data_IF_370837992104
#
_entry.id   IF_370837992104
#
_cell.length_a   1.000
_cell.length_b   1.000
_cell.length_c   1.000
_cell.angle_alpha   90.00
_cell.angle_beta   90.00
_cell.angle_gamma   90.00
#
_symmetry.space_group_name_H-M   'P 1'
#
loop_
_entity.id
_entity.type
_entity.pdbx_description
1 polymer ?
#
# COMPACT_ATOMS: atom_id res chain seq x y z
N UNK A 1 -17.44 -6.34 -3.31
CA UNK A 1 -17.00 -7.53 -2.23
C UNK A 1 -16.86 -6.44 -1.02
N UNK A 2 -16.96 -7.04 -0.25
CA UNK A 2 -16.83 -6.17 1.07
C UNK A 2 -15.53 -6.33 1.66
N UNK A 3 -14.65 -5.33 2.27
CA UNK A 3 -13.97 -5.88 3.35
C UNK A 3 -14.47 -6.71 5.06
N UNK A 4 -13.00 -7.37 4.82
CA UNK A 4 -13.61 -8.27 5.82
C UNK A 4 -12.65 -7.80 7.38
N UNK A 5 -12.04 -7.09 7.66
CA UNK A 5 -10.57 -6.21 8.38
C UNK A 5 -11.41 -4.66 7.68
N UNK A 6 -11.49 -4.43 8.79
CA UNK A 6 -12.13 -2.83 8.62
C UNK A 6 -11.74 -1.87 9.68
N UNK A 7 -10.69 -2.34 10.38
CA UNK A 7 -9.91 -1.40 11.45
C UNK A 7 -8.67 -2.26 11.39
N UNK A 8 -7.46 -1.99 11.73
CA UNK A 8 -6.16 -2.23 12.53
C UNK A 8 -6.66 -2.48 14.16
N UNK A 9 -5.65 -3.20 14.27
CA UNK A 9 -5.81 -3.80 16.03
C UNK A 9 -4.72 -2.62 16.81
N UNK A 10 -3.97 -2.23 15.92
CA UNK A 10 -3.05 -0.96 16.70
C UNK A 10 -4.20 0.09 16.29
N UNK A 11 -4.92 1.51 17.10
CA UNK A 11 -5.69 2.19 16.63
C UNK A 11 -4.95 3.03 16.49
N UNK A 12 -3.90 3.27 16.89
CA UNK A 12 -2.94 4.86 17.02
C UNK A 12 -1.49 4.64 16.20
N UNK A 13 -1.43 3.76 14.91
CA UNK A 13 -0.32 3.44 14.33
C UNK A 13 0.23 4.98 14.26
N UNK A 14 1.90 4.40 14.60
CA UNK A 14 2.80 5.95 14.22
C UNK A 14 4.08 5.36 13.00
N UNK A 15 4.08 4.73 12.87
CA UNK A 15 5.44 4.21 11.81
C UNK A 15 4.75 3.08 10.55
N UNK A 16 4.89 3.77 9.26
CA UNK A 16 4.49 3.04 8.37
C UNK A 16 5.82 2.31 7.08
N UNK A 17 5.64 1.64 6.17
CA UNK A 17 6.17 0.93 5.21
C UNK A 17 5.22 1.12 3.72
N UNK A 18 5.67 1.79 3.21
CA UNK A 18 5.14 1.61 1.73
C UNK A 18 5.81 1.04 0.60
N UNK A 19 5.10 -0.44 0.37
CA UNK A 19 5.98 -1.13 -0.78
C UNK A 19 5.19 -0.87 -1.96
N UNK A 20 6.11 -0.53 -2.95
CA UNK A 20 4.96 -0.07 -4.59
C UNK A 20 5.99 -0.03 -5.37
N UNK A 21 5.53 0.41 -6.53
CA UNK A 21 5.84 0.86 -7.40
C UNK A 21 5.41 2.46 -8.07
N UNK A 22 5.45 2.49 -9.40
CA UNK A 22 4.94 4.30 -9.84
C UNK A 22 3.97 5.06 -8.93
N UNK A 23 3.10 4.34 -9.03
CA UNK A 23 1.88 4.59 -8.01
C UNK A 23 1.87 5.15 -7.06
N UNK A 24 2.86 4.86 -5.94
CA UNK A 24 3.60 5.11 -4.75
C UNK A 24 4.75 6.52 -4.83
N UNK A 25 5.11 6.52 -5.82
CA UNK A 25 6.49 7.91 -5.83
C UNK A 25 5.88 8.90 -6.89
N UNK A 26 4.70 8.91 -7.65
CA UNK A 26 4.79 9.61 -8.47
C UNK A 26 4.72 11.11 -7.97
N UNK A 27 4.30 11.89 -8.64
CA UNK A 27 4.13 13.41 -8.27
C UNK A 27 5.06 13.94 -6.45
N UNK A 28 5.68 13.38 -6.27
CA UNK A 28 6.53 13.73 -5.21
C UNK A 28 6.67 12.50 -4.02
N UNK A 29 5.31 11.32 -4.26
CA UNK A 29 5.28 10.37 -3.55
C UNK A 29 4.02 10.56 -2.33
N UNK A 30 3.43 9.70 -2.48
CA UNK A 30 2.19 9.44 -1.61
C UNK A 30 3.27 9.91 0.06
N UNK A 31 3.80 9.13 0.10
CA UNK A 31 4.12 9.44 1.93
C UNK A 31 4.41 11.09 2.28
N UNK A 32 4.86 12.08 1.07
CA UNK A 32 4.72 12.77 1.50
C UNK A 32 3.72 13.61 2.06
N UNK A 33 3.04 13.14 1.16
CA UNK A 33 1.30 14.31 1.21
C UNK A 33 0.92 13.72 2.71
N UNK A 34 0.97 12.23 3.02
CA UNK A 34 0.69 11.38 3.79
C UNK A 34 1.23 12.31 5.42
N UNK A 35 2.23 12.36 5.39
CA UNK A 35 3.22 12.75 6.39
C UNK A 35 2.91 14.37 7.01
N UNK A 36 2.57 14.93 5.34
CA UNK A 36 1.65 16.55 5.59
C UNK A 36 0.20 16.41 6.43
N UNK A 37 -0.42 15.88 5.91
CA UNK A 37 -1.76 15.79 6.66
C UNK A 37 -1.84 15.44 7.74
N UNK A 38 -0.76 14.38 8.31
CA UNK A 38 -0.41 13.70 9.20
C UNK A 38 0.15 14.82 10.74
N UNK A 39 0.88 15.60 9.89
CA UNK A 39 1.40 16.92 10.49
C UNK A 39 0.02 18.06 10.88
N UNK A 40 0.04 18.29 9.71
CA UNK A 40 -1.64 19.48 10.14
C UNK A 40 -2.58 19.02 11.17
N UNK A 41 -2.78 17.41 11.16
CA UNK A 41 -3.45 16.96 11.98
C UNK A 41 -3.43 16.64 13.26
N UNK A 42 -2.01 16.83 13.94
CA UNK A 42 -1.14 16.99 15.04
C UNK A 42 -0.67 15.12 15.04
N UNK A 43 -0.55 14.51 14.25
CA UNK A 43 -0.34 13.22 14.22
C UNK A 43 0.86 12.53 14.33
N UNK A 44 1.01 11.78 15.08
CA UNK A 44 2.78 11.48 14.94
C UNK A 44 2.97 10.54 13.77
N UNK A 45 3.69 10.92 13.02
CA UNK A 45 3.32 9.56 11.89
C UNK A 45 4.86 10.02 11.31
N UNK A 46 5.19 8.59 10.93
CA UNK A 46 6.95 8.34 10.48
C UNK A 46 6.80 7.41 9.57
N UNK A 47 7.22 7.35 8.39
CA UNK A 47 7.00 6.42 7.35
C UNK A 47 8.31 6.39 6.21
N UNK A 48 8.29 5.00 6.04
CA UNK A 48 9.76 4.66 5.00
C UNK A 48 8.91 4.14 3.25
N UNK A 49 9.46 4.65 2.48
CA UNK A 49 8.61 3.69 0.88
C UNK A 49 10.11 3.39 0.50
N UNK A 50 9.16 1.90 0.32
CA UNK A 50 10.22 1.09 -1.26
C UNK A 50 9.69 1.00 -2.11
N UNK A 51 10.40 1.29 -2.96
CA UNK A 51 9.58 1.29 -4.79
C UNK A 51 10.49 0.62 -5.84
N UNK A 52 9.61 -0.29 -6.53
CA UNK A 52 10.64 -0.23 -7.90
C UNK A 52 9.72 0.31 -9.28
N UNK A 53 10.34 1.16 -10.09
CA UNK A 53 9.54 1.88 -11.22
C UNK A 53 8.76 -0.08 -11.82
N UNK A 54 7.66 0.03 -12.29
CA UNK A 54 6.69 -1.32 -12.70
C UNK A 54 6.65 -1.82 -12.03
N UNK A 55 6.94 -2.33 -10.69
CA UNK A 55 7.45 -3.27 -9.83
C UNK A 55 5.89 -3.89 -9.53
N UNK A 56 6.02 -5.35 -9.47
CA UNK A 56 5.47 -6.73 -9.33
C UNK A 56 5.42 -6.79 -8.15
N UNK A 57 4.61 -7.04 -7.29
CA UNK A 57 5.03 -8.04 -5.74
C UNK A 57 5.94 -8.73 -5.91
N UNK A 58 6.07 -9.75 -6.90
CA UNK A 58 6.83 -10.61 -7.11
C UNK A 58 8.70 -10.33 -7.26
N UNK A 59 8.99 -8.79 -7.38
CA UNK A 59 9.88 -8.03 -7.18
C UNK A 59 10.36 -7.75 -5.98
N UNK A 60 9.73 -7.80 -5.14
CA UNK A 60 9.68 -7.18 -3.50
C UNK A 60 10.20 -8.63 -2.42
N UNK A 61 11.82 -8.40 -2.36
CA UNK A 61 11.93 -9.13 -1.46
C UNK A 61 11.25 -8.42 0.12
N UNK A 62 10.49 -8.88 0.51
CA UNK A 62 9.60 -8.65 1.86
C UNK A 62 10.36 -8.81 3.14
N UNK A 63 10.73 -10.07 3.25
CA UNK A 63 11.34 -10.27 4.33
C UNK A 63 12.59 -9.67 4.37
N UNK A 64 13.37 -9.10 3.96
CA UNK A 64 14.63 -8.67 3.78
C UNK A 64 14.37 -6.78 4.33
N UNK A 65 13.33 -6.40 3.97
CA UNK A 65 12.69 -4.82 4.18
C UNK A 65 12.40 -4.85 5.52
N UNK A 66 12.04 -5.87 6.28
CA UNK A 66 11.40 -6.26 7.75
C UNK A 66 12.56 -6.47 8.60
N UNK A 67 13.65 -7.09 7.94
CA UNK A 67 14.36 -7.46 8.78
C UNK A 67 15.48 -6.63 9.35
N UNK A 68 15.55 -7.06 11.00
CA UNK A 68 16.15 -6.28 11.73
C UNK A 68 18.22 -5.89 11.60
N UNK A 69 18.12 -4.31 11.68
CA UNK A 69 19.24 -4.06 11.51
C UNK A 69 19.45 -2.61 12.45
N UNK A 70 20.53 -3.07 13.17
CA UNK A 70 21.15 -2.28 14.46
C UNK A 70 21.27 -0.63 14.05
N UNK A 71 21.58 -0.31 12.77
CA UNK A 71 21.53 1.42 12.15
C UNK A 71 20.20 1.37 11.87
N UNK A 72 19.24 0.66 11.37
CA UNK A 72 18.00 0.81 10.86
C UNK A 72 17.63 1.82 11.96
N UNK A 73 17.02 3.41 11.19
CA UNK A 73 16.19 4.50 12.41
C UNK A 73 14.58 3.87 12.90
N UNK A 74 13.84 2.78 12.29
CA UNK A 74 12.80 1.94 12.56
C UNK A 74 12.81 0.73 13.63
N UNK A 75 14.56 0.58 13.52
CA UNK A 75 14.86 -0.46 14.68
C UNK A 75 14.86 -0.60 15.98
N UNK A 76 15.64 1.20 15.87
CA UNK A 76 16.53 1.72 17.34
C UNK A 76 15.69 1.36 18.27
N UNK A 77 16.18 0.86 19.34
CA UNK A 77 15.86 0.13 20.77
C UNK A 77 14.61 -0.78 20.54
N UNK A 78 14.70 -1.27 19.26
CA UNK A 78 13.65 -2.55 19.00
C UNK A 78 14.23 -3.68 18.84
N UNK A 79 15.84 -3.83 18.93
CA UNK A 79 16.83 -5.07 18.81
C UNK A 79 17.29 -5.77 20.12
N UNK A 80 16.99 -7.12 20.60
CA UNK A 80 18.23 -7.55 21.54
C UNK A 80 18.69 -8.49 21.22
N UNK A 81 19.89 -8.90 20.72
CA UNK A 81 20.32 -10.17 20.72
C UNK A 81 19.83 -10.87 19.22
N UNK A 82 20.17 -9.26 18.22
CA UNK A 82 20.02 -9.66 16.95
C UNK A 82 18.17 -9.64 16.11
N UNK A 83 17.64 -9.92 17.63
CA UNK A 83 15.79 -10.33 16.98
C UNK A 83 15.50 -8.99 17.57
N UNK A 84 14.33 -8.85 16.69
CA UNK A 84 12.93 -7.77 16.72
C UNK A 84 12.14 -7.77 18.22
N UNK A 85 12.33 -7.13 19.05
CA UNK A 85 11.44 -7.53 20.30
C UNK A 85 9.97 -6.48 20.14
N UNK A 86 9.96 -5.83 18.93
CA UNK A 86 8.92 -5.07 18.41
C UNK A 86 9.21 -5.11 17.04
N UNK A 87 7.81 -4.34 15.86
CA UNK A 87 7.61 -4.58 15.19
C UNK A 87 8.64 -3.31 14.74
N UNK A 88 9.79 -3.00 13.43
CA UNK A 88 9.94 -2.09 13.11
C UNK A 88 9.09 -1.11 12.51
N UNK A 89 7.99 -1.10 11.69
CA UNK A 89 6.77 -0.29 11.18
C UNK A 89 5.50 -1.34 11.73
N UNK A 90 4.52 -0.13 11.85
CA UNK A 90 3.18 -0.68 12.71
C UNK A 90 2.68 -1.52 11.84
N UNK A 91 2.39 -0.27 10.65
CA UNK A 91 1.87 -0.70 9.33
C UNK A 91 2.55 -0.96 8.17
N UNK A 92 2.62 -2.50 7.23
CA UNK A 92 3.09 -2.42 6.00
C UNK A 92 1.70 -1.86 4.65
N UNK A 93 2.21 -1.10 4.50
CA UNK A 93 1.37 -1.10 3.14
C UNK A 93 1.65 -1.76 1.65
N UNK A 94 0.87 -2.63 1.06
CA UNK A 94 1.54 -3.67 -0.05
C UNK A 94 0.76 -2.65 -0.99
N UNK A 95 0.96 -2.26 -2.32
CA UNK A 95 0.62 -1.81 -3.49
C UNK A 95 1.12 -2.69 -4.99
N UNK A 96 0.70 -3.53 -5.53
CA UNK A 96 0.32 -4.06 -6.48
C UNK A 96 0.30 -3.64 -7.46
N UNK A 97 1.19 -3.88 -9.27
CA UNK A 97 0.88 -3.12 -10.17
C UNK A 97 -0.23 -3.52 -10.65
N UNK A 98 -0.26 -1.84 -11.33
CA UNK A 98 -2.34 -1.57 -11.06
C UNK A 98 -2.97 -2.83 -12.05
N UNK A 99 -1.99 -3.46 -13.14
CA UNK A 99 -2.85 -4.39 -13.95
C UNK A 99 -2.86 -6.11 -13.19
N UNK A 100 -2.10 -6.39 -12.88
CA UNK A 100 -1.64 -7.79 -11.99
C UNK A 100 -3.31 -8.02 -11.67
N UNK A 101 -3.75 -7.39 -10.31
CA UNK A 101 -4.99 -7.82 -10.01
C UNK A 101 -6.14 -8.28 -11.06
N UNK A 102 -6.31 -7.74 -12.20
CA UNK A 102 -7.30 -7.82 -13.05
C UNK A 102 -7.07 -8.92 -14.37
N UNK A 103 -5.32 -8.82 -14.59
CA UNK A 103 -4.96 -9.30 -15.59
C UNK A 103 -5.19 -11.33 -15.36
N UNK A 104 -5.75 -11.65 -15.82
CA UNK A 104 -6.22 -13.39 -15.60
C UNK A 104 -4.67 -14.01 -16.05
N UNK A 105 -3.64 -13.68 -16.82
CA UNK A 105 -2.17 -14.67 -16.64
C UNK A 105 -1.48 -13.51 -15.33
N UNK A 106 -1.83 -12.77 -14.80
CA UNK A 106 -1.13 -12.34 -13.93
C UNK A 106 -1.92 -12.31 -12.35
N UNK A 107 -2.96 -12.68 -12.00
CA UNK A 107 -3.52 -12.92 -10.96
C UNK A 107 -3.28 -14.17 -10.22
N UNK A 108 -2.77 -15.61 -10.66
CA UNK A 108 -2.40 -16.43 -9.76
C UNK A 108 -0.66 -16.33 -9.42
N UNK A 109 -0.25 -15.73 -9.60
CA UNK A 109 1.52 -15.07 -9.85
C UNK A 109 1.05 -14.25 -8.47
N UNK A 110 0.50 -12.81 -8.99
CA UNK A 110 -0.04 -11.59 -7.59
C UNK A 110 -0.39 -12.32 -6.46
N UNK A 111 -1.62 -13.19 -6.49
CA UNK A 111 -2.03 -14.08 -5.64
C UNK A 111 -1.05 -14.77 -4.06
N UNK A 112 -0.28 -15.42 -4.91
CA UNK A 112 0.58 -16.25 -4.48
C UNK A 112 1.99 -15.08 -4.02
N UNK A 113 2.09 -14.39 -4.55
CA UNK A 113 3.00 -13.47 -4.00
C UNK A 113 2.09 -12.66 -2.66
N UNK A 114 1.15 -11.86 -2.98
CA UNK A 114 0.15 -11.18 -1.86
C UNK A 114 0.62 -12.02 -0.57
N UNK A 115 -0.35 -13.11 -0.64
CA UNK A 115 0.14 -14.36 0.42
C UNK A 115 1.31 -13.98 0.76
N UNK A 116 2.23 -14.49 0.52
CA UNK A 116 3.62 -14.48 1.25
C UNK A 116 3.95 -13.28 1.56
N UNK A 117 3.89 -12.18 1.06
CA UNK A 117 4.09 -10.94 1.34
C UNK A 117 3.48 -10.50 3.00
N UNK A 118 1.88 -11.11 2.99
CA UNK A 118 1.26 -10.44 4.07
C UNK A 118 1.17 -11.60 5.15
N UNK A 119 2.02 -12.89 4.95
CA UNK A 119 2.62 -13.85 5.95
C UNK A 119 4.04 -13.13 6.54
N UNK A 120 4.75 -12.70 5.97
CA UNK A 120 6.12 -11.87 6.21
C UNK A 120 5.67 -10.76 7.28
N UNK A 121 4.78 -10.00 6.71
CA UNK A 121 4.63 -8.45 7.60
C UNK A 121 3.83 -9.07 9.05
N UNK A 122 2.87 -10.16 8.60
CA UNK A 122 2.27 -10.88 10.04
C UNK A 122 3.79 -11.24 11.26
N UNK A 123 4.73 -11.87 10.51
CA UNK A 123 5.63 -12.72 11.32
C UNK A 123 6.27 -11.48 11.90
N UNK A 124 6.66 -10.05 10.70
CA UNK A 124 7.73 -9.26 11.59
C UNK A 124 6.75 -8.06 12.49
N UNK A 125 5.76 -8.82 12.88
CA UNK A 125 4.33 -8.28 14.01
C UNK A 125 3.84 -7.33 13.86
N UNK A 126 4.00 -6.50 12.22
CA UNK A 126 3.35 -5.26 11.05
C UNK A 126 1.79 -5.87 11.08
N UNK A 127 1.42 -4.97 10.98
CA UNK A 127 -0.32 -5.21 10.46
C UNK A 127 -0.35 -4.77 8.48
N UNK A 128 -0.46 -6.18 7.62
CA UNK A 128 -0.36 -6.02 6.67
C UNK A 128 -2.01 -5.00 5.95
N UNK A 129 -1.93 -3.65 5.40
CA UNK A 129 -2.62 -3.32 4.44
C UNK A 129 -2.53 -2.92 3.25
N UNK A 130 -3.50 -3.74 2.05
CA UNK A 130 -3.30 -4.15 0.52
C UNK A 130 -3.91 -2.79 -0.05
N UNK A 131 -3.23 -2.15 -0.51
CA UNK A 131 -4.07 -0.80 -1.09
C UNK A 131 -4.60 -1.57 -2.50
N UNK A 132 -6.04 -0.84 -2.65
CA UNK A 132 -6.84 -1.03 -3.53
C UNK A 132 -6.19 0.74 -4.53
N UNK A 133 -5.77 -0.02 -5.90
CA UNK A 133 -4.98 0.42 -6.79
C UNK A 133 -6.38 0.98 -7.73
N UNK A 134 -6.06 2.81 -8.47
CA UNK A 134 -7.46 3.22 -9.46
C UNK A 134 -7.03 2.92 -10.30
N UNK A 135 -8.32 2.64 -11.57
CA UNK A 135 -8.22 2.48 -12.62
C UNK A 135 -7.71 3.53 -13.70
N UNK A 136 -7.47 3.23 -14.83
CA UNK A 136 -6.75 4.28 -16.11
C UNK A 136 -8.03 5.00 -16.09
N UNK A 137 -7.48 6.23 -16.71
CA UNK A 137 -8.88 7.11 -16.83
C UNK A 137 -9.56 6.92 -18.01
N UNK A 138 -8.76 6.33 -19.13
CA UNK A 138 -9.92 5.88 -20.22
C UNK A 138 -10.11 4.30 -19.76
N UNK A 139 -10.33 3.56 -19.11
CA UNK A 139 -10.76 2.62 -18.42
C UNK A 139 -11.60 2.66 -16.92
N UNK A 140 -12.27 3.36 -17.03
CA UNK A 140 -12.97 3.47 -15.45
C UNK A 140 -13.77 2.29 -14.79
N UNK A 141 -14.24 1.51 -16.07
CA UNK A 141 -15.04 0.38 -15.71
C UNK A 141 -14.13 -0.92 -15.24
N UNK A 142 -13.17 -0.69 -14.95
CA UNK A 142 -12.16 -1.56 -14.20
C UNK A 142 -11.95 -0.87 -13.06
N UNK A 143 -12.65 -0.15 -12.58
CA UNK A 143 -12.53 0.35 -10.54
C UNK A 143 -13.05 -0.48 -9.67
N UNK A 144 -14.41 -1.30 -10.22
CA UNK A 144 -15.29 -2.09 -9.51
C UNK A 144 -14.17 -3.80 -9.70
N UNK A 145 -13.44 -4.06 -11.25
CA UNK A 145 -13.08 -5.18 -11.17
C UNK A 145 -11.49 -5.38 -10.29
N UNK A 146 -10.91 -4.45 -10.01
CA UNK A 146 -9.94 -3.54 -9.16
C UNK A 146 -10.30 -3.98 -7.88
N UNK A 147 -11.25 -2.83 -7.28
CA UNK A 147 -11.47 -3.05 -6.17
C UNK A 147 -12.09 -4.16 -5.56
N UNK A 148 -12.73 -5.71 -6.13
CA UNK A 148 -13.68 -6.20 -5.74
C UNK A 148 -12.20 -7.66 -5.98
N UNK A 149 -11.15 -7.57 -6.74
CA UNK A 149 -10.12 -8.78 -7.05
C UNK A 149 -9.21 -8.42 -5.79
N UNK A 150 -9.07 -7.10 -5.30
CA UNK A 150 -8.01 -6.55 -4.49
C UNK A 150 -8.27 -6.86 -3.12
N UNK A 151 -9.92 -6.60 -2.57
CA UNK A 151 -10.56 -6.59 -1.50
C UNK A 151 -10.60 -8.30 -1.61
N UNK A 152 -10.79 -8.78 -2.05
CA UNK A 152 -11.25 -10.49 -2.02
C UNK A 152 -9.78 -11.35 -1.71
N UNK A 153 -9.03 -10.61 -2.05
CA UNK A 153 -7.63 -11.33 -1.71
C UNK A 153 -7.02 -10.75 -0.69
N UNK A 154 -6.98 -9.59 -0.15
CA UNK A 154 -7.09 -8.50 1.23
C UNK A 154 -7.56 -9.63 2.34
N UNK A 155 -9.20 -10.16 1.53
CA UNK A 155 -9.96 -11.15 2.59
C UNK A 155 -9.23 -12.56 2.90
N UNK A 156 -9.07 -12.88 1.87
CA UNK A 156 -8.26 -14.53 1.97
C UNK A 156 -7.35 -15.01 2.72
N UNK A 157 -6.55 -13.67 2.55
CA UNK A 157 -5.12 -13.31 3.66
C UNK A 157 -5.32 -12.83 5.26
N UNK A 158 -6.43 -12.55 5.47
CA UNK A 158 -7.11 -11.51 7.14
C UNK A 158 -5.99 -10.13 6.78
N UNK A 159 -5.94 -9.66 5.68
CA UNK A 159 -5.47 -7.94 5.64
C UNK A 159 -6.36 -7.17 5.72
N UNK A 160 -6.05 -6.05 5.95
CA UNK A 160 -6.83 -4.98 5.74
C UNK A 160 -6.70 -4.26 4.17
N UNK A 161 -7.84 -3.78 3.49
CA UNK A 161 -8.17 -3.05 2.01
C UNK A 161 -8.08 -1.43 2.20
N UNK A 162 -7.14 -0.98 1.79
CA UNK A 162 -6.97 0.96 1.77
C UNK A 162 -8.06 1.37 0.53
N UNK A 163 -9.07 1.35 0.52
CA UNK A 163 -9.83 1.95 -1.04
C UNK A 163 -9.77 2.85 -1.62
N UNK A 164 -8.08 2.89 -1.62
CA UNK A 164 -7.31 4.06 -2.52
C UNK A 164 -8.49 4.86 -3.72
N UNK A 165 -8.45 3.81 -4.71
CA UNK A 165 -9.02 3.80 -6.04
C UNK A 165 -10.57 3.88 -5.84
N UNK A 166 -10.89 3.43 -5.25
CA UNK A 166 -12.75 3.71 -4.75
C UNK A 166 -12.72 5.45 -4.59
N UNK A 167 -11.83 5.88 -3.38
CA UNK A 167 -11.84 6.93 -3.20
C UNK A 167 -11.40 8.56 -4.23
N UNK A 168 -10.11 7.88 -5.22
CA UNK A 168 -9.96 8.71 -6.32
C UNK A 168 -11.00 8.45 -7.34
N UNK A 169 -11.26 7.59 -8.04
CA UNK A 169 -12.62 7.27 -8.81
C UNK A 169 -13.92 8.61 -8.22
N UNK A 170 -14.27 8.22 -7.17
CA UNK A 170 -15.37 9.39 -6.56
C UNK A 170 -14.57 10.70 -6.61
N UNK A 171 -13.47 10.89 -6.14
CA UNK A 171 -13.10 12.29 -6.29
C UNK A 171 -12.94 13.03 -7.67
N UNK A 172 -12.61 11.80 -8.72
CA UNK A 172 -12.85 12.47 -10.01
C UNK A 172 -13.98 12.31 -10.78
N UNK A 173 -14.96 11.70 -9.90
CA UNK A 173 -16.36 12.00 -10.93
C UNK A 173 -17.02 13.60 -10.08
N UNK A 174 -16.52 13.37 -8.81
CA UNK A 174 -17.45 14.25 -8.07
C UNK A 174 -16.29 15.66 -8.14
N UNK A 175 -15.30 15.67 -9.06
CA UNK A 175 -14.80 17.33 -9.17
C UNK A 175 -14.27 17.15 -10.71
N UNK A 176 -15.04 17.42 -11.47
CA UNK A 176 -14.75 17.39 -13.40
C UNK A 176 -13.67 18.20 -13.35
N UNK A 177 -13.47 19.74 -12.68
CA UNK A 177 -13.11 20.85 -12.71
C UNK A 177 -11.31 20.08 -12.15
N UNK A 178 -11.42 19.51 -11.77
CA UNK A 178 -9.98 19.01 -11.20
C UNK A 178 -9.01 17.68 -11.81
N UNK A 179 -7.89 17.96 -12.43
CA UNK A 179 -7.30 17.15 -13.23
C UNK A 179 -6.58 16.04 -12.15
N UNK A 180 -7.20 14.94 -11.91
CA UNK A 180 -6.68 14.15 -10.98
C UNK A 180 -5.74 13.48 -11.28
N UNK A 181 -5.65 13.14 -12.88
CA UNK A 181 -4.48 12.36 -13.96
C UNK A 181 -3.74 13.25 -14.16
N UNK A 182 -2.17 12.37 -14.49
CA UNK A 182 -1.25 12.69 -15.00
C UNK A 182 -1.31 12.41 -16.53
N UNK A 183 -0.35 13.37 -17.25
CA UNK A 183 -0.72 13.12 -19.07
C UNK A 183 -0.74 11.79 -19.73
N UNK A 184 -0.52 11.03 -18.58
CA UNK A 184 -0.40 9.64 -19.53
C UNK A 184 -1.74 9.03 -19.02
N UNK A 185 -2.52 9.67 -18.38
CA UNK A 185 -3.75 8.75 -17.92
C UNK A 185 -3.95 7.90 -16.72
N UNK A 186 -2.89 7.63 -16.44
CA UNK A 186 -2.49 6.32 -15.39
C UNK A 186 -1.96 7.28 -14.17
N UNK A 187 -1.11 7.76 -14.24
CA UNK A 187 -0.65 8.19 -12.90
C UNK A 187 -1.52 9.16 -12.13
N UNK A 188 -1.16 9.49 -10.74
CA UNK A 188 -1.71 10.76 -10.21
C UNK A 188 -1.49 12.09 -10.78
N UNK A 189 -1.98 12.67 -10.93
CA UNK A 189 -1.60 14.18 -10.73
C UNK A 189 -1.50 14.68 -9.70
N UNK A 190 -0.58 16.10 -9.17
CA UNK A 190 -0.75 16.67 -8.22
C UNK A 190 -1.74 16.76 -6.98
N UNK A 191 -2.72 16.96 -7.64
CA UNK A 191 -4.27 16.76 -6.88
C UNK A 191 -4.69 15.44 -6.91
N UNK A 192 -4.00 14.46 -7.55
CA UNK A 192 -4.67 12.86 -7.48
C UNK A 192 -4.07 12.28 -6.10
#
# INVERSE_FOLDING_TARGET
VKPAVTSLSNPAPKTGLYVGNSFTYYNCGLVGYVRGFAKAAGIPWRARQITISSGRLSYHPMAQYLAPHELDPYAKGKVKDGKLTAPMFDVVFIQALSTEPIDAKSIPTWKKYLKSEVAEVKAAGSEPVVVVTWAKKDHPEDTKKLADSIISAANENGAAALPVGLAFAEAHAGRPDINFYAPDKRHPSAAG
#
